data_IF_362733986563
#
_entry.id   IF_362733986563
#
_cell.length_a   1.000
_cell.length_b   1.000
_cell.length_c   1.000
_cell.angle_alpha   90.00
_cell.angle_beta   90.00
_cell.angle_gamma   90.00
#
_symmetry.space_group_name_H-M   'P 1'
#
loop_
_entity.id
_entity.type
_entity.pdbx_description
1 polymer ?
#
# COMPACT_ATOMS: atom_id res chain seq x y z
N UNK A 1 5.71 33.77 -26.14
CA UNK A 1 4.83 32.18 -25.12
C UNK A 1 6.26 32.48 -24.03
N UNK A 2 5.32 31.74 -22.89
CA UNK A 2 6.10 31.56 -21.75
C UNK A 2 6.24 30.00 -21.70
N UNK A 3 7.18 29.48 -22.04
CA UNK A 3 7.71 27.94 -21.94
C UNK A 3 8.20 28.18 -20.38
N UNK A 4 6.68 27.23 -19.83
CA UNK A 4 6.28 26.59 -18.11
C UNK A 4 7.37 25.63 -18.43
N UNK A 5 8.38 25.70 -17.34
CA UNK A 5 9.59 25.02 -17.25
C UNK A 5 8.51 23.91 -16.91
N UNK A 6 8.47 22.97 -17.42
CA UNK A 6 7.69 21.58 -16.41
C UNK A 6 8.66 20.75 -15.70
N UNK A 7 9.18 21.76 -14.27
CA UNK A 7 9.75 20.66 -13.42
C UNK A 7 9.47 19.09 -13.26
N UNK A 8 10.22 18.29 -13.68
CA UNK A 8 10.04 16.97 -13.55
C UNK A 8 10.77 16.60 -12.49
N UNK A 9 9.27 15.94 -11.45
CA UNK A 9 9.63 15.29 -10.14
C UNK A 9 10.05 13.67 -9.68
N UNK A 10 10.94 13.00 -8.97
CA UNK A 10 11.06 11.33 -8.70
C UNK A 10 9.48 11.16 -8.34
N UNK A 11 9.58 10.04 -8.27
CA UNK A 11 8.42 9.55 -6.87
C UNK A 11 9.14 8.41 -6.69
N UNK A 12 9.33 8.27 -5.36
CA UNK A 12 10.62 6.79 -5.38
C UNK A 12 9.32 6.11 -3.99
N UNK A 13 9.85 4.91 -4.13
CA UNK A 13 9.60 3.99 -2.43
C UNK A 13 9.64 4.78 -1.35
N UNK A 14 9.04 4.86 -0.25
CA UNK A 14 9.20 4.91 1.00
C UNK A 14 9.82 3.76 1.56
N UNK A 15 9.68 2.80 1.46
CA UNK A 15 10.64 1.67 1.85
C UNK A 15 12.02 1.50 1.42
N UNK A 16 12.20 1.27 0.09
CA UNK A 16 13.70 1.02 -0.14
C UNK A 16 14.40 2.11 -1.29
N UNK A 17 13.65 3.65 -0.90
CA UNK A 17 14.17 4.55 -1.78
C UNK A 17 14.37 4.16 -3.35
N UNK A 18 13.96 3.11 -4.05
CA UNK A 18 14.03 3.17 -5.84
C UNK A 18 12.95 4.40 -5.86
N UNK A 19 13.63 5.08 -7.15
CA UNK A 19 13.00 5.85 -7.77
C UNK A 19 12.05 4.47 -8.82
N UNK A 20 10.47 4.90 -8.82
CA UNK A 20 9.55 4.22 -9.61
C UNK A 20 9.30 4.68 -11.07
N UNK A 21 8.94 6.17 -10.62
CA UNK A 21 7.88 6.92 -11.50
C UNK A 21 9.15 8.47 -11.61
N UNK A 22 9.13 9.06 -12.90
CA UNK A 22 9.42 10.07 -13.37
C UNK A 22 7.93 11.55 -13.67
N UNK A 23 7.41 12.28 -12.98
CA UNK A 23 6.12 12.65 -13.66
C UNK A 23 6.37 13.91 -13.56
N UNK A 24 5.83 14.90 -14.68
CA UNK A 24 5.83 16.16 -15.07
C UNK A 24 4.64 17.00 -14.70
N UNK A 25 4.27 18.00 -13.70
CA UNK A 25 2.99 18.74 -13.68
C UNK A 25 2.31 18.48 -12.45
N UNK A 26 0.99 18.60 -12.52
CA UNK A 26 0.09 18.25 -11.45
C UNK A 26 -0.80 16.55 -12.07
N UNK A 27 -0.10 16.21 -11.06
CA UNK A 27 -0.67 14.47 -11.29
C UNK A 27 -0.55 13.71 -10.03
N UNK A 28 -1.55 12.69 -10.09
CA UNK A 28 -2.21 11.98 -8.71
C UNK A 28 -1.41 10.27 -10.00
N UNK A 29 -0.54 9.61 -9.10
CA UNK A 29 -0.22 8.29 -9.69
C UNK A 29 -0.55 7.29 -8.57
N UNK A 30 -0.76 6.39 -8.49
CA UNK A 30 -0.99 4.97 -8.34
C UNK A 30 -0.34 3.84 -8.67
N UNK A 31 1.16 3.66 -8.12
CA UNK A 31 2.55 2.20 -8.68
C UNK A 31 2.46 1.29 -7.20
N UNK A 32 2.61 0.36 -8.18
CA UNK A 32 3.16 -1.02 -7.19
C UNK A 32 5.05 -0.58 -7.16
N UNK A 33 5.57 -0.55 -6.06
CA UNK A 33 6.69 -1.13 -5.97
C UNK A 33 7.46 -2.35 -6.26
N UNK A 34 7.67 -2.89 -6.86
CA UNK A 34 7.99 -4.25 -7.13
C UNK A 34 8.73 -5.28 -6.42
N UNK A 35 9.49 -4.37 -5.46
CA UNK A 35 10.84 -4.86 -4.85
C UNK A 35 10.13 -4.80 -3.41
N UNK A 36 9.21 -4.03 -2.97
CA UNK A 36 8.70 -4.15 -1.86
C UNK A 36 6.90 -4.81 -1.74
N UNK A 37 6.61 -4.65 -2.93
CA UNK A 37 5.07 -5.41 -3.01
C UNK A 37 4.13 -4.48 -2.47
N UNK A 38 4.39 -3.00 -2.07
CA UNK A 38 3.71 -2.27 -1.52
C UNK A 38 3.43 -1.36 -2.49
N UNK A 39 2.03 -0.93 -2.12
CA UNK A 39 1.34 -0.02 -3.57
C UNK A 39 1.42 1.42 -2.64
N UNK A 40 1.86 2.49 -4.00
CA UNK A 40 2.15 3.96 -3.04
C UNK A 40 1.35 4.44 -4.36
N UNK A 41 0.66 5.42 -3.40
CA UNK A 41 0.25 6.73 -4.09
C UNK A 41 1.29 7.73 -3.92
N UNK A 42 1.26 8.56 -5.33
CA UNK A 42 2.03 9.71 -5.45
C UNK A 42 1.01 10.84 -6.05
N UNK A 43 0.51 12.01 -5.03
CA UNK A 43 0.26 13.17 -5.54
C UNK A 43 1.01 14.30 -5.76
N UNK A 44 1.21 14.90 -6.99
CA UNK A 44 2.28 15.81 -7.26
C UNK A 44 1.53 16.92 -7.64
N UNK A 45 1.71 18.34 -6.98
CA UNK A 45 1.18 19.31 -7.26
C UNK A 45 2.43 20.80 -7.42
N UNK A 46 2.37 21.91 -8.16
CA UNK A 46 2.85 22.60 -8.21
C UNK A 46 4.19 23.06 -7.18
N UNK A 47 3.17 22.68 -5.74
CA UNK A 47 3.70 23.60 -4.58
C UNK A 47 4.28 21.80 -3.94
N UNK A 48 3.29 21.21 -3.56
CA UNK A 48 3.75 20.08 -2.50
C UNK A 48 3.64 18.83 -3.85
N UNK A 49 4.60 17.32 -3.03
CA UNK A 49 4.76 16.40 -3.11
C UNK A 49 4.50 15.72 -2.53
N UNK A 50 3.00 14.67 -2.20
CA UNK A 50 2.99 14.02 -1.44
C UNK A 50 2.98 12.70 -1.80
N UNK A 51 3.77 11.37 -1.26
CA UNK A 51 3.66 9.97 -1.17
C UNK A 51 3.07 9.35 -0.03
N UNK A 52 2.40 8.69 -0.35
CA UNK A 52 1.94 7.67 0.86
C UNK A 52 1.69 6.17 0.44
N UNK A 53 2.43 4.94 1.66
CA UNK A 53 1.90 3.79 0.90
C UNK A 53 0.05 3.56 0.97
N UNK A 54 -0.19 2.93 0.20
CA UNK A 54 -1.34 2.18 0.14
C UNK A 54 -2.05 1.09 0.81
N UNK A 55 -2.75 0.61 2.10
CA UNK A 55 -2.51 -0.06 2.75
C UNK A 55 -4.28 -0.92 2.30
N UNK A 56 -4.99 -0.35 1.35
CA UNK A 56 -6.33 -1.01 0.83
C UNK A 56 -5.98 -2.52 0.51
N UNK A 57 -6.55 -3.17 1.10
CA UNK A 57 -6.31 -4.84 0.84
C UNK A 57 -5.38 -5.75 1.53
N UNK A 58 -5.43 -4.91 2.74
CA UNK A 58 -4.74 -6.31 3.70
C UNK A 58 -5.70 -6.03 4.79
N UNK A 59 -7.19 -6.46 4.43
CA UNK A 59 -7.86 -6.93 5.18
C UNK A 59 -6.86 -8.27 6.24
N UNK A 60 -7.07 -8.58 7.79
CA UNK A 60 -6.27 -8.70 8.37
C UNK A 60 -6.73 -10.62 8.26
N UNK A 61 -6.92 -11.49 7.17
CA UNK A 61 -7.25 -12.52 6.75
C UNK A 61 -6.21 -13.19 7.96
N UNK A 62 -5.03 -13.23 7.69
CA UNK A 62 -4.51 -13.64 8.89
C UNK A 62 -5.15 -14.14 10.81
N UNK A 63 -6.11 -13.62 10.79
CA UNK A 63 -6.35 -13.25 12.12
C UNK A 63 -7.60 -14.26 12.05
N UNK A 64 -8.71 -14.50 11.21
CA UNK A 64 -9.99 -15.23 11.06
C UNK A 64 -9.73 -16.77 10.90
N UNK A 65 -8.40 -17.15 10.55
CA UNK A 65 -8.01 -18.40 10.33
C UNK A 65 -7.64 -19.55 11.21
N UNK A 66 -7.11 -18.26 12.96
CA UNK A 66 -6.60 -19.05 13.66
C UNK A 66 -7.71 -18.91 14.74
N UNK A 67 -8.74 -18.14 14.66
CA UNK A 67 -9.90 -18.16 15.53
C UNK A 67 -10.80 -19.36 15.33
N UNK A 68 -10.84 -19.68 14.12
CA UNK A 68 -12.48 -20.68 13.63
C UNK A 68 -11.49 -22.08 13.72
N UNK A 69 -10.46 -22.19 14.01
CA UNK A 69 -9.74 -23.39 14.49
C UNK A 69 -9.81 -23.54 15.80
N UNK A 70 -9.25 -22.85 16.77
CA UNK A 70 -9.89 -23.02 18.16
C UNK A 70 -10.87 -23.32 18.78
N UNK A 71 -11.76 -22.61 17.74
CA UNK A 71 -13.56 -22.47 18.48
C UNK A 71 -13.74 -23.85 17.90
N UNK A 72 -13.52 -24.57 16.62
CA UNK A 72 -14.06 -26.25 16.84
C UNK A 72 -13.47 -27.31 17.62
N UNK A 73 -12.16 -26.78 17.84
CA UNK A 73 -11.26 -27.66 18.41
C UNK A 73 -12.09 -27.70 20.01
N UNK A 74 -12.34 -26.73 20.73
CA UNK A 74 -13.24 -26.80 22.26
C UNK A 74 -14.46 -26.79 21.96
N UNK A 75 -14.94 -26.71 20.98
CA UNK A 75 -16.57 -27.55 20.58
C UNK A 75 -16.47 -28.63 20.79
N UNK A 76 -15.42 -29.34 19.82
CA UNK A 76 -15.28 -31.18 19.75
C UNK A 76 -15.31 -31.46 21.38
N UNK A 77 -14.11 -30.84 22.04
CA UNK A 77 -13.95 -31.67 23.52
C UNK A 77 -14.97 -31.19 24.60
N UNK A 78 -15.56 -30.05 24.33
CA UNK A 78 -17.40 -29.65 25.42
C UNK A 78 -18.03 -30.90 25.17
N UNK A 79 -18.02 -31.58 23.99
CA UNK A 79 -19.09 -32.49 23.62
C UNK A 79 -18.75 -33.98 24.27
N UNK A 80 -17.41 -34.58 23.99
CA UNK A 80 -16.38 -35.22 24.70
C UNK A 80 -16.87 -35.41 26.05
N UNK A 81 -17.09 -34.63 26.70
CA UNK A 81 -17.02 -34.35 28.08
C UNK A 81 -18.50 -34.48 28.51
N UNK A 82 -19.50 -34.60 28.02
CA UNK A 82 -20.98 -34.69 28.40
C UNK A 82 -21.31 -36.51 27.46
#
# INVERSE_FOLDING_TARGET
MMTERVKMRYVSCPSCGKQLFKVAGNCSVEITCVRCKKEIVGVVDEIYMKIFENCRGKELDQEKASRYSTDMEALRQQKRAM
#
